data_IF_239362903715
#
_entry.id   IF_239362903715
#
_cell.length_a   1.000
_cell.length_b   1.000
_cell.length_c   1.000
_cell.angle_alpha   90.00
_cell.angle_beta   90.00
_cell.angle_gamma   90.00
#
_symmetry.space_group_name_H-M   'P 1'
#
loop_
_entity.id
_entity.type
_entity.pdbx_description
1 polymer ?
#
# COMPACT_ATOMS: atom_id res chain seq x y z
N UNK A 1 -13.51 -10.44 -13.78
CA UNK A 1 -13.14 -9.78 -14.74
C UNK A 1 -12.10 -10.06 -15.48
N UNK A 2 -12.41 -9.58 -16.68
CA UNK A 2 -11.87 -10.53 -17.61
C UNK A 2 -10.39 -9.82 -18.38
N UNK A 3 -9.50 -9.73 -17.23
CA UNK A 3 -8.31 -9.59 -17.62
C UNK A 3 -7.11 -9.59 -18.72
N UNK A 4 -7.17 -10.84 -19.30
CA UNK A 4 -6.32 -12.01 -19.41
C UNK A 4 -6.32 -11.86 -21.06
N UNK A 5 -7.17 -11.04 -21.61
CA UNK A 5 -6.59 -10.82 -23.25
C UNK A 5 -6.21 -9.93 -23.72
N UNK A 6 -6.22 -8.70 -23.32
CA UNK A 6 -5.36 -7.16 -23.64
C UNK A 6 -4.43 -7.36 -23.84
N UNK A 7 -3.35 -6.50 -25.25
CA UNK A 7 -1.76 -6.79 -25.64
C UNK A 7 -1.16 -5.95 -24.50
N UNK A 8 -1.24 -5.16 -23.09
CA UNK A 8 -1.06 -4.56 -22.48
C UNK A 8 -0.50 -5.67 -21.40
N UNK A 9 -1.08 -6.60 -21.17
CA UNK A 9 -1.01 -8.24 -20.35
C UNK A 9 0.06 -8.68 -20.82
N UNK A 10 -0.36 -9.01 -22.05
CA UNK A 10 1.06 -9.34 -22.95
C UNK A 10 2.30 -9.21 -22.61
N UNK A 11 2.54 -7.63 -22.43
CA UNK A 11 3.67 -6.43 -22.42
C UNK A 11 4.31 -6.52 -20.97
N UNK A 12 3.20 -7.00 -20.44
CA UNK A 12 3.47 -6.74 -18.71
C UNK A 12 4.19 -8.33 -18.19
N UNK A 13 3.72 -9.58 -18.93
CA UNK A 13 4.51 -10.77 -19.60
C UNK A 13 5.70 -11.13 -19.31
N UNK A 14 5.94 -10.09 -20.66
CA UNK A 14 7.26 -9.91 -21.45
C UNK A 14 8.35 -9.18 -20.45
N UNK A 15 8.04 -7.99 -19.98
CA UNK A 15 8.04 -7.18 -18.98
C UNK A 15 8.92 -8.25 -17.60
N UNK A 16 8.19 -8.72 -16.57
CA UNK A 16 8.46 -9.44 -16.01
C UNK A 16 9.16 -10.36 -16.06
N UNK A 17 9.09 -11.17 -17.44
CA UNK A 17 10.58 -12.26 -17.73
C UNK A 17 11.83 -11.51 -17.97
N UNK A 18 12.15 -10.47 -18.65
CA UNK A 18 12.82 -9.89 -18.98
C UNK A 18 13.46 -9.53 -17.43
N UNK A 19 12.60 -8.15 -16.77
CA UNK A 19 13.23 -8.32 -15.25
C UNK A 19 13.46 -9.17 -14.24
N UNK A 20 12.97 -10.59 -14.55
CA UNK A 20 13.37 -11.49 -13.72
C UNK A 20 14.82 -12.29 -14.00
N UNK A 21 14.84 -12.16 -15.58
CA UNK A 21 16.14 -12.45 -16.43
C UNK A 21 17.30 -11.95 -15.37
N UNK A 22 17.23 -10.47 -16.22
CA UNK A 22 18.10 -9.50 -15.40
C UNK A 22 18.33 -9.36 -13.61
N UNK A 23 17.18 -9.93 -12.60
CA UNK A 23 17.72 -9.69 -11.73
C UNK A 23 18.76 -11.44 -11.21
N UNK A 24 17.75 -12.23 -12.00
CA UNK A 24 18.59 -13.66 -12.02
C UNK A 24 20.28 -13.38 -11.97
N UNK A 25 20.82 -12.44 -12.61
CA UNK A 25 22.53 -12.23 -13.04
C UNK A 25 22.87 -11.42 -11.81
N UNK A 26 22.17 -10.09 -11.93
CA UNK A 26 22.45 -9.44 -10.84
C UNK A 26 22.80 -9.76 -9.15
N UNK A 27 21.81 -10.40 -9.28
CA UNK A 27 21.43 -10.62 -7.33
C UNK A 27 22.42 -12.08 -7.12
N UNK A 28 22.93 -12.81 -8.29
CA UNK A 28 23.54 -13.82 -7.45
C UNK A 28 25.10 -13.27 -7.80
N UNK A 29 25.69 -12.82 -8.78
CA UNK A 29 26.63 -11.74 -8.59
C UNK A 29 27.27 -10.73 -7.45
N UNK A 30 26.31 -9.83 -7.20
CA UNK A 30 26.07 -8.42 -6.58
C UNK A 30 25.18 -8.27 -5.39
N UNK A 31 24.33 -9.28 -5.40
CA UNK A 31 23.31 -9.01 -4.38
C UNK A 31 23.78 -9.15 -2.77
N UNK A 32 23.73 -8.62 -1.83
CA UNK A 32 23.91 -8.12 -0.53
C UNK A 32 23.09 -9.32 -0.07
N UNK A 33 22.96 -10.33 1.23
CA UNK A 33 22.63 -10.80 2.55
C UNK A 33 21.86 -10.47 3.08
N UNK A 34 22.26 -9.25 4.24
CA UNK A 34 21.32 -8.56 5.15
C UNK A 34 20.18 -7.70 4.44
N UNK A 35 19.26 -8.40 4.03
CA UNK A 35 18.56 -7.17 3.91
C UNK A 35 17.51 -6.76 4.80
N UNK A 36 16.83 -5.53 5.00
CA UNK A 36 15.78 -5.31 5.48
C UNK A 36 14.79 -4.96 4.98
N UNK A 37 13.22 -5.91 5.05
CA UNK A 37 12.33 -6.38 4.36
C UNK A 37 11.38 -5.12 4.82
N UNK A 38 10.74 -3.67 4.48
CA UNK A 38 9.74 -2.42 4.66
C UNK A 38 8.26 -3.35 3.98
N UNK A 39 7.45 -3.08 4.63
CA UNK A 39 5.76 -4.10 4.35
C UNK A 39 5.14 -2.63 4.52
N UNK A 40 4.79 -1.69 3.62
CA UNK A 40 3.71 -0.60 3.76
C UNK A 40 2.33 -1.30 3.97
N UNK A 41 2.14 -0.99 5.04
CA UNK A 41 0.75 -1.50 5.64
C UNK A 41 -0.71 -0.20 5.53
N UNK A 42 -1.08 -0.34 4.55
CA UNK A 42 -2.06 0.83 4.16
C UNK A 42 -2.80 -0.22 3.03
N UNK A 43 -4.33 1.04 4.06
CA UNK A 43 -5.79 0.20 2.82
C UNK A 43 -6.11 1.09 1.77
N UNK A 44 -6.85 0.41 0.85
CA UNK A 44 -6.59 0.58 -0.73
C UNK A 44 -7.83 2.05 -0.61
N UNK A 45 -7.17 2.93 -1.30
CA UNK A 45 -7.72 3.98 -1.52
C UNK A 45 -6.74 5.05 -0.42
N UNK A 46 -5.91 4.78 0.17
CA UNK A 46 -5.23 5.68 1.32
C UNK A 46 -4.21 5.85 0.64
N UNK A 47 -3.76 6.16 -0.86
CA UNK A 47 -2.82 6.66 -0.94
C UNK A 47 -1.99 5.78 -1.18
N UNK A 48 -1.75 4.78 -0.73
CA UNK A 48 -0.17 3.87 -0.80
C UNK A 48 1.03 4.25 -1.85
N UNK A 49 0.11 4.37 -3.43
CA UNK A 49 1.04 3.96 -4.73
C UNK A 49 1.60 5.63 -4.56
N UNK A 50 1.49 6.79 -4.42
CA UNK A 50 2.08 8.27 -3.97
C UNK A 50 3.20 7.75 -2.98
N UNK A 51 3.43 7.06 -1.72
CA UNK A 51 4.06 6.92 -0.48
C UNK A 51 5.26 5.67 -1.83
N UNK A 52 4.26 5.09 -2.21
CA UNK A 52 5.63 3.69 -2.80
C UNK A 52 6.45 4.42 -3.89
N UNK A 53 6.08 5.75 -4.36
CA UNK A 53 6.43 6.26 -5.47
C UNK A 53 7.65 7.44 -4.66
N UNK A 54 7.41 7.94 -3.66
CA UNK A 54 8.16 8.49 -3.33
C UNK A 54 9.21 8.00 -2.41
N UNK A 55 8.98 6.62 -2.22
CA UNK A 55 10.34 5.88 -1.09
C UNK A 55 10.67 4.88 -2.09
N UNK A 56 10.48 4.95 -3.53
CA UNK A 56 11.28 4.08 -4.74
C UNK A 56 11.75 4.89 -5.28
N UNK A 57 12.17 6.56 -4.83
CA UNK A 57 13.03 7.38 -5.61
C UNK A 57 14.89 7.18 -4.73
N UNK A 58 14.44 6.53 -3.49
CA UNK A 58 15.91 6.27 -2.43
C UNK A 58 16.85 5.27 -3.33
N UNK A 59 18.05 5.73 -3.36
CA UNK A 59 19.09 4.83 -4.20
C UNK A 59 19.23 3.28 -3.68
N UNK A 60 18.55 3.25 -2.26
CA UNK A 60 19.12 2.37 -1.21
C UNK A 60 17.94 1.02 -1.43
N UNK A 61 16.66 1.38 -1.91
CA UNK A 61 15.20 0.79 -1.90
C UNK A 61 15.30 -0.05 -2.90
N UNK A 62 14.18 -1.38 -3.09
CA UNK A 62 13.88 -1.46 -4.32
C UNK A 62 12.29 -2.17 -3.76
N UNK A 63 11.17 -1.92 -4.85
CA UNK A 63 10.12 -2.77 -4.62
C UNK A 63 10.08 -4.07 -5.69
N UNK A 64 8.95 -4.78 -5.16
CA UNK A 64 9.38 -6.11 -5.90
C UNK A 64 8.43 -5.76 -7.50
N UNK A 65 7.52 -4.64 -7.38
CA UNK A 65 6.50 -4.71 -8.24
C UNK A 65 6.75 -2.93 -8.71
N UNK A 66 6.92 -2.99 -10.53
CA UNK A 66 6.91 -1.69 -9.95
C UNK A 66 5.76 -1.07 -11.86
N UNK A 67 5.30 -2.14 -11.90
CA UNK A 67 4.17 -1.86 -12.59
C UNK A 67 2.79 -1.90 -11.94
N UNK A 68 1.68 -0.56 -12.52
CA UNK A 68 0.36 -1.01 -12.15
C UNK A 68 0.21 -0.09 -10.77
N UNK A 69 -0.94 -0.88 -9.74
CA UNK A 69 -0.90 -0.60 -8.67
C UNK A 69 0.63 -0.72 -7.57
N UNK A 70 1.72 -1.18 -8.00
CA UNK A 70 2.39 -1.53 -7.61
C UNK A 70 2.66 -2.71 -5.86
N UNK A 71 1.79 -3.30 -6.49
CA UNK A 71 1.36 -4.90 -5.35
C UNK A 71 2.14 -5.71 -5.77
N UNK A 72 2.68 -6.09 -4.64
CA UNK A 72 3.45 -7.78 -5.08
C UNK A 72 2.54 -8.92 -5.25
N UNK A 73 1.86 -8.62 -4.68
CA UNK A 73 0.60 -9.81 -5.00
C UNK A 73 -0.17 -9.91 -6.28
N UNK A 74 0.16 -8.70 -7.36
CA UNK A 74 -0.14 -8.55 -9.00
C UNK A 74 0.71 -9.46 -9.50
N UNK A 75 2.18 -9.88 -8.92
CA UNK A 75 3.12 -10.42 -9.87
C UNK A 75 2.64 -11.60 -10.26
N UNK A 76 3.40 -12.06 -11.52
CA UNK A 76 2.44 -13.39 -12.05
C UNK A 76 2.26 -14.67 -11.45
N UNK A 77 3.34 -14.75 -10.82
CA UNK A 77 3.76 -16.25 -10.33
C UNK A 77 3.08 -15.91 -8.32
N UNK A 78 2.85 -14.90 -8.10
CA UNK A 78 1.67 -14.65 -6.86
C UNK A 78 0.37 -14.57 -6.83
N UNK A 79 -0.28 -13.80 -8.17
CA UNK A 79 -1.49 -13.51 -8.23
C UNK A 79 -1.90 -14.52 -8.02
N UNK A 80 -2.71 -15.56 -8.55
CA UNK A 80 -3.25 -16.75 -8.40
C UNK A 80 -3.46 -17.19 -6.87
N UNK A 81 -2.09 -17.08 -5.81
CA UNK A 81 -2.10 -17.02 -4.68
C UNK A 81 -2.65 -16.24 -3.88
N UNK A 82 -2.75 -15.25 -4.19
CA UNK A 82 -2.64 -14.02 -3.24
C UNK A 82 -4.18 -12.82 -3.52
N UNK A 83 -4.21 -12.76 -4.61
CA UNK A 83 -5.11 -11.71 -5.51
C UNK A 83 -6.16 -12.67 -5.83
N UNK A 84 -6.99 -13.03 -4.90
CA UNK A 84 -8.42 -13.77 -5.36
C UNK A 84 -9.16 -13.40 -4.38
N UNK A 85 -10.97 -13.56 -4.19
CA UNK A 85 -11.60 -13.31 -3.53
C UNK A 85 -11.61 -13.45 -2.02
N UNK A 86 -11.15 -13.90 -1.44
CA UNK A 86 -10.58 -14.34 -0.16
C UNK A 86 -9.44 -13.39 0.75
N UNK A 87 -8.89 -12.80 -0.32
CA UNK A 87 -7.92 -12.37 0.27
C UNK A 87 -7.71 -11.28 1.39
N UNK A 88 -8.83 -10.59 1.64
CA UNK A 88 -9.32 -10.16 2.75
C UNK A 88 -9.85 -10.85 3.67
N UNK A 89 -9.94 -11.97 4.06
CA UNK A 89 -10.03 -12.83 5.05
C UNK A 89 -9.23 -13.37 5.51
N UNK A 90 -8.83 -13.21 6.91
CA UNK A 90 -7.56 -13.07 8.18
C UNK A 90 -7.65 -14.86 8.48
N UNK A 91 -8.59 -15.57 8.16
CA UNK A 91 -8.65 -17.05 8.12
C UNK A 91 -7.64 -18.25 7.11
N UNK A 92 -7.53 -17.22 5.56
CA UNK A 92 -6.83 -17.68 4.65
C UNK A 92 -5.25 -17.39 5.26
N UNK A 93 -4.29 -18.65 5.21
CA UNK A 93 -3.19 -18.75 5.27
C UNK A 93 -2.41 -18.75 4.09
N UNK A 94 -1.88 -18.29 3.56
CA UNK A 94 -0.53 -17.83 2.52
C UNK A 94 0.38 -18.85 2.95
N UNK A 95 1.04 -19.23 1.86
CA UNK A 95 2.53 -20.11 1.49
C UNK A 95 3.61 -19.07 1.96
N UNK A 96 3.49 -18.46 2.41
CA UNK A 96 4.84 -17.16 2.73
C UNK A 96 5.87 -17.16 2.35
N UNK A 97 6.73 -18.91 3.04
CA UNK A 97 8.21 -18.95 2.00
C UNK A 97 8.14 -19.11 0.98
N UNK A 98 6.75 -19.72 0.02
CA UNK A 98 7.10 -19.54 -1.51
C UNK A 98 6.52 -17.97 -1.98
N UNK A 99 5.80 -17.35 -1.50
CA UNK A 99 5.64 -16.41 -1.63
C UNK A 99 7.22 -15.25 -1.61
N UNK A 100 8.00 -15.25 -0.38
CA UNK A 100 9.28 -14.54 0.02
C UNK A 100 10.10 -14.87 -1.70
N UNK A 101 10.49 -16.74 -1.68
CA UNK A 101 11.41 -17.20 -2.57
C UNK A 101 10.45 -16.19 -4.12
N UNK A 102 9.50 -16.44 -4.24
CA UNK A 102 9.19 -15.83 -5.71
C UNK A 102 9.54 -14.11 -5.86
N UNK A 103 9.12 -13.26 -4.87
CA UNK A 103 9.50 -11.91 -4.42
C UNK A 103 10.92 -11.67 -4.31
N UNK A 104 11.93 -12.63 -3.90
CA UNK A 104 13.24 -12.41 -4.32
C UNK A 104 13.94 -12.77 -5.61
N UNK A 105 12.95 -12.93 -6.28
CA UNK A 105 13.49 -13.13 -8.07
C UNK A 105 13.09 -11.83 -8.54
N UNK A 106 12.17 -10.73 -7.96
CA UNK A 106 11.59 -9.48 -8.30
C UNK A 106 12.59 -8.45 -8.28
N UNK A 107 12.57 -8.64 -6.78
CA UNK A 107 13.41 -7.19 -5.85
C UNK A 107 15.22 -7.34 -7.02
N UNK A 108 15.62 -6.18 -6.88
CA UNK A 108 16.87 -6.04 -6.63
C UNK A 108 17.82 -6.06 -5.35
N UNK A 109 18.29 -7.12 -4.96
CA UNK A 109 19.17 -7.58 -3.88
C UNK A 109 19.95 -7.12 -4.00
N UNK A 110 20.82 -6.01 -4.90
CA UNK A 110 21.90 -4.90 -4.94
C UNK A 110 21.56 -3.87 -3.49
N UNK A 111 20.19 -3.93 -3.78
CA UNK A 111 19.13 -2.76 -2.55
C UNK A 111 19.32 -2.92 -1.11
N UNK A 112 19.53 -2.66 -0.36
CA UNK A 112 19.45 -3.07 1.43
C UNK A 112 18.03 -3.06 1.92
N UNK A 113 17.18 -2.03 1.10
CA UNK A 113 16.00 -2.00 1.64
C UNK A 113 15.44 -3.03 0.42
N UNK A 114 14.12 -4.18 0.66
CA UNK A 114 13.41 -4.79 0.03
C UNK A 114 11.96 -4.50 0.50
N UNK A 115 11.18 -3.84 -0.29
CA UNK A 115 10.11 -3.08 0.02
C UNK A 115 9.02 -3.84 -0.68
N UNK A 116 7.79 -4.19 -0.01
CA UNK A 116 6.24 -5.06 -0.59
C UNK A 116 5.23 -3.73 -0.32
N UNK A 117 4.21 -2.97 -1.15
CA UNK A 117 2.95 -2.62 -0.84
C UNK A 117 1.63 -3.39 -1.36
N UNK A 118 1.79 -4.70 -0.71
CA UNK A 118 0.31 -5.28 -0.73
C UNK A 118 -0.46 -4.93 -0.15
N UNK A 119 -1.78 -4.37 -0.69
CA UNK A 119 -2.63 -3.85 0.80
C UNK A 119 -3.04 -4.81 2.01
N UNK A 120 -3.38 -6.16 0.83
CA UNK A 120 -3.94 -6.80 2.30
C UNK A 120 -2.33 -7.30 3.38
N UNK A 121 -1.43 -6.83 3.24
CA UNK A 121 -0.77 -7.17 4.71
C UNK A 121 -1.35 -6.58 5.82
N UNK A 122 -2.20 -5.69 5.93
CA UNK A 122 -2.52 -5.34 7.27
C UNK A 122 -3.25 -6.07 8.01
N UNK A 123 -3.57 -7.40 7.12
CA UNK A 123 -4.41 -8.42 8.47
C UNK A 123 -3.26 -9.34 8.10
N UNK A 124 -2.21 -9.31 7.56
CA UNK A 124 -1.34 -10.53 7.29
C UNK A 124 0.03 -10.50 8.50
N UNK A 125 0.46 -9.42 9.06
CA UNK A 125 1.59 -8.92 10.43
C UNK A 125 2.12 -10.55 10.75
N UNK A 126 1.00 -10.83 11.60
CA UNK A 126 1.79 -12.30 11.94
C UNK A 126 2.34 -12.97 11.19
N UNK A 127 1.42 -13.37 10.28
CA UNK A 127 2.41 -14.59 9.50
C UNK A 127 3.23 -14.09 8.61
N UNK A 128 3.37 -12.85 8.14
CA UNK A 128 4.87 -12.03 7.66
C UNK A 128 5.77 -12.18 8.40
N UNK A 129 5.65 -11.84 9.91
CA UNK A 129 6.61 -11.92 10.90
C UNK A 129 7.47 -13.22 11.27
N UNK A 130 6.98 -14.06 10.79
CA UNK A 130 7.02 -15.78 10.68
C UNK A 130 7.85 -16.13 10.05
N UNK A 131 8.52 -15.42 8.49
CA UNK A 131 9.09 -15.77 7.57
C UNK A 131 9.99 -14.66 7.37
N UNK A 132 9.99 -13.64 7.78
CA UNK A 132 10.66 -12.47 7.25
C UNK A 132 11.42 -11.87 8.39
N UNK A 133 12.92 -11.91 8.62
CA UNK A 133 13.79 -11.17 9.32
C UNK A 133 14.05 -9.99 9.46
N UNK A 134 14.64 -8.94 9.89
CA UNK A 134 14.74 -7.70 10.00
C UNK A 134 13.83 -6.70 8.89
N UNK A 135 12.51 -7.01 9.71
CA UNK A 135 11.39 -5.92 9.12
C UNK A 135 11.12 -4.90 9.88
N UNK A 136 10.21 -4.17 8.74
CA UNK A 136 9.84 -2.59 9.42
C UNK A 136 8.77 -2.69 8.55
N UNK A 137 7.60 -2.15 9.66
CA UNK A 137 6.02 -1.69 9.05
C UNK A 137 6.14 -0.13 8.99
N UNK A 138 5.68 0.09 8.23
CA UNK A 138 5.62 1.63 7.54
C UNK A 138 3.79 1.68 6.86
N UNK A 139 2.83 2.01 8.45
CA UNK A 139 1.09 2.56 7.87
C UNK A 139 1.32 3.37 7.95
N UNK A 140 0.18 3.39 7.21
CA UNK A 140 -0.60 4.52 6.31
C UNK A 140 -1.99 4.28 6.63
N UNK A 141 -3.36 5.58 7.07
CA UNK A 141 -4.46 5.56 7.34
C UNK A 141 -4.73 7.12 5.93
N UNK A 142 -5.95 7.22 6.05
CA UNK A 142 -6.67 8.48 5.23
C UNK A 142 -7.92 8.70 6.18
N UNK A 143 -8.15 9.99 5.90
CA UNK A 143 -9.88 10.22 6.26
C UNK A 143 -10.91 8.86 5.37
N UNK A 144 -11.77 8.29 6.42
CA UNK A 144 -12.25 6.97 6.17
C UNK A 144 -13.60 7.59 5.65
N UNK A 145 -13.60 8.66 5.66
CA UNK A 145 -15.15 9.16 4.18
C UNK A 145 -14.55 9.40 3.03
N UNK A 146 -13.23 10.21 2.88
CA UNK A 146 -12.65 9.65 1.56
C UNK A 146 -11.91 8.35 1.13
N UNK A 147 -11.63 7.42 2.00
CA UNK A 147 -11.67 6.29 1.47
C UNK A 147 -12.95 5.59 1.09
N UNK A 148 -14.10 5.76 2.30
CA UNK A 148 -15.02 5.28 1.49
C UNK A 148 -15.49 5.54 -0.27
N UNK A 149 -15.54 7.01 -0.21
CA UNK A 149 -15.64 7.81 -1.37
C UNK A 149 -15.02 6.95 -2.58
N UNK A 150 -13.81 6.18 -2.34
CA UNK A 150 -13.23 5.85 -3.00
C UNK A 150 -13.36 4.05 -3.72
N UNK A 151 -13.80 3.46 -2.54
CA UNK A 151 -14.58 1.93 -2.51
C UNK A 151 -15.48 2.24 -3.14
N UNK A 152 -16.71 3.02 -2.93
CA UNK A 152 -17.97 3.24 -4.08
C UNK A 152 -17.38 3.50 -5.36
N UNK A 153 -16.87 4.41 -5.86
CA UNK A 153 -16.43 4.83 -6.92
C UNK A 153 -15.81 4.15 -7.90
N UNK A 154 -15.13 3.16 -7.11
CA UNK A 154 -14.15 2.31 -7.90
C UNK A 154 -14.73 0.79 -8.11
N UNK A 155 -15.06 0.47 -6.76
CA UNK A 155 -15.47 -0.91 -7.06
C UNK A 155 -17.35 -0.99 -7.06
N UNK A 156 -17.76 0.08 -7.28
CA UNK A 156 -19.40 -0.04 -6.87
C UNK A 156 -20.01 -0.24 -6.41
N UNK A 157 -19.35 -0.84 -5.24
CA UNK A 157 -19.95 -0.90 -3.63
C UNK A 157 -21.03 -0.12 -3.30
N UNK A 158 -21.87 -0.60 -2.35
CA UNK A 158 -22.75 0.21 -1.24
C UNK A 158 -22.28 1.31 -0.41
N UNK A 159 -22.35 1.91 0.47
CA UNK A 159 -22.07 2.53 0.98
C UNK A 159 -21.54 2.24 2.55
N UNK A 160 -22.74 1.18 2.82
CA UNK A 160 -22.70 0.03 4.03
C UNK A 160 -20.98 -0.39 3.81
N UNK A 161 -21.58 -1.31 2.72
CA UNK A 161 -20.27 -2.04 2.44
C UNK A 161 -18.88 -1.47 2.59
N UNK A 162 -18.50 -0.20 2.41
CA UNK A 162 -17.70 0.83 2.22
C UNK A 162 -17.03 1.29 3.22
N UNK A 163 -18.18 1.31 4.27
CA UNK A 163 -18.26 1.84 5.68
C UNK A 163 -17.59 0.75 6.38
N UNK A 164 -18.05 -0.10 6.56
CA UNK A 164 -18.19 -1.66 7.28
C UNK A 164 -16.64 -1.59 6.78
N UNK A 165 -16.04 -2.00 5.94
CA UNK A 165 -14.77 -2.00 5.18
C UNK A 165 -13.61 -1.01 5.53
N UNK A 166 -14.19 0.23 5.44
CA UNK A 166 -13.25 1.80 6.05
C UNK A 166 -12.87 1.18 7.32
N UNK A 167 -13.75 1.02 8.57
CA UNK A 167 -13.75 0.60 10.05
C UNK A 167 -12.78 -0.44 10.27
N UNK A 168 -13.28 -1.73 9.70
CA UNK A 168 -12.42 -2.96 9.31
C UNK A 168 -11.01 -2.41 9.19
N UNK A 169 -10.40 -2.03 8.10
CA UNK A 169 -9.32 -1.71 7.81
C UNK A 169 -8.91 -0.57 9.08
N UNK A 170 -9.26 0.27 9.47
CA UNK A 170 -8.77 1.38 11.01
C UNK A 170 -9.01 0.10 11.95
N UNK A 171 -9.45 -0.83 12.45
CA UNK A 171 -9.10 -1.73 13.51
C UNK A 171 -7.76 -2.16 13.49
N UNK A 172 -7.86 -2.73 12.15
CA UNK A 172 -6.10 -3.72 11.83
C UNK A 172 -5.08 -2.88 12.09
N UNK A 173 -5.26 -1.81 11.55
CA UNK A 173 -4.31 -0.22 11.61
C UNK A 173 -4.06 0.10 13.03
N UNK A 174 -5.36 0.30 13.47
CA UNK A 174 -5.21 0.46 15.06
C UNK A 174 -4.21 -0.64 15.94
N UNK A 175 -4.94 -2.28 15.74
CA UNK A 175 -4.22 -3.44 15.79
C UNK A 175 -2.07 -3.30 15.67
N UNK A 176 -2.40 -2.52 14.78
CA UNK A 176 -0.91 -2.80 14.26
C UNK A 176 0.03 -1.50 14.66
N UNK A 177 -0.35 -0.97 14.97
CA UNK A 177 -0.13 0.44 15.30
C UNK A 177 0.02 0.44 17.02
N UNK A 178 -0.57 -0.79 18.06
CA UNK A 178 -0.28 -1.15 19.31
C UNK A 178 0.45 -1.89 19.08
N UNK A 179 0.77 -2.97 18.84
CA UNK A 179 1.29 -4.28 18.67
C UNK A 179 2.68 -4.37 18.29
N UNK A 180 3.32 -3.48 17.05
CA UNK A 180 4.45 -3.75 16.33
C UNK A 180 5.10 -2.53 16.83
N UNK A 181 6.16 -3.11 17.18
CA UNK A 181 7.50 -1.97 17.70
C UNK A 181 8.19 -1.65 16.62
N UNK A 182 8.74 -2.82 15.47
CA UNK A 182 9.40 -1.69 14.17
C UNK A 182 8.51 -1.32 13.02
N UNK A 183 7.87 -0.10 13.93
CA UNK A 183 6.37 -0.23 12.80
C UNK A 183 6.63 1.80 13.12
N UNK A 184 6.41 2.60 11.93
CA UNK A 184 6.23 4.22 11.76
C UNK A 184 4.48 4.33 11.41
N UNK A 185 3.55 4.83 12.16
CA UNK A 185 2.56 5.25 11.39
C UNK A 185 2.19 6.62 10.80
N UNK A 186 1.83 6.97 9.83
CA UNK A 186 2.02 8.31 9.18
C UNK A 186 0.15 8.00 8.99
N UNK A 187 -0.42 9.44 8.53
CA UNK A 187 -1.54 10.28 7.64
C UNK A 187 -1.49 10.46 6.00
N UNK A 188 -2.33 10.16 5.20
CA UNK A 188 -2.33 10.92 3.70
C UNK A 188 -2.43 11.86 3.88
N UNK A 189 -3.24 12.58 4.74
CA UNK A 189 -2.98 14.09 5.42
C UNK A 189 -1.67 14.83 5.57
N UNK A 190 -0.44 14.04 6.71
CA UNK A 190 1.00 14.34 6.97
C UNK A 190 1.57 14.32 5.37
N UNK A 191 1.67 13.59 4.59
CA UNK A 191 2.06 12.75 3.52
C UNK A 191 1.59 14.04 2.40
N UNK A 192 0.57 14.65 2.51
CA UNK A 192 0.54 15.59 1.37
C UNK A 192 0.64 16.98 1.61
N UNK A 193 0.12 17.29 2.81
CA UNK A 193 0.12 18.65 3.69
C UNK A 193 1.43 19.00 4.62
N UNK A 194 2.84 17.72 5.10
CA UNK A 194 4.00 17.83 5.20
C UNK A 194 4.82 17.38 5.14
N UNK A 195 5.17 17.29 3.54
CA UNK A 195 5.42 15.84 3.00
C UNK A 195 7.23 15.90 3.47
N UNK A 196 7.88 16.76 3.66
CA UNK A 196 9.03 17.14 4.08
C UNK A 196 9.23 16.42 5.22
N UNK A 197 8.66 16.99 6.06
CA UNK A 197 8.61 16.21 7.92
C UNK A 197 8.08 14.66 7.70
N UNK A 198 7.02 14.46 6.56
CA UNK A 198 6.98 12.97 6.89
C UNK A 198 8.36 12.00 6.29
N UNK A 199 9.09 12.53 5.20
CA UNK A 199 10.44 12.22 4.50
C UNK A 199 10.71 12.09 6.04
N UNK A 200 11.74 13.32 6.64
CA UNK A 200 12.61 12.82 7.50
C UNK A 200 12.35 11.69 8.81
N UNK A 201 10.72 11.93 9.58
CA UNK A 201 10.54 10.62 10.25
C UNK A 201 10.55 9.60 9.48
N UNK A 202 10.28 9.56 8.59
CA UNK A 202 10.48 7.99 7.56
C UNK A 202 12.22 7.61 7.25
N UNK A 203 12.78 8.61 7.22
CA UNK A 203 14.60 8.24 7.07
C UNK A 203 15.02 8.54 8.51
N UNK A 204 14.68 8.89 9.77
CA UNK A 204 14.94 8.52 11.03
C UNK A 204 14.57 7.25 11.01
N UNK A 205 13.29 6.60 11.35
CA UNK A 205 12.57 4.93 11.08
C UNK A 205 13.43 4.29 10.35
N UNK A 206 14.09 4.24 9.28
CA UNK A 206 14.94 3.63 8.44
C UNK A 206 15.80 4.74 7.80
N UNK A 207 17.32 4.76 8.53
CA UNK A 207 18.30 5.73 7.87
C UNK A 207 18.83 5.43 7.01
N UNK A 208 18.62 4.05 6.64
CA UNK A 208 19.38 3.27 5.45
C UNK A 208 18.88 3.55 3.80
N UNK A 209 17.80 4.14 4.21
CA UNK A 209 16.68 4.74 3.26
C UNK A 209 17.78 6.12 2.00
N UNK A 210 18.60 6.34 2.88
CA UNK A 210 19.28 7.69 2.76
C UNK A 210 18.51 8.75 2.02
N UNK A 211 18.31 9.33 1.02
CA UNK A 211 17.62 10.58 0.57
C UNK A 211 16.79 9.64 -0.48
N UNK A 212 15.07 10.79 0.38
CA UNK A 212 14.35 10.50 -0.73
C UNK A 212 13.40 11.70 -1.09
N UNK A 213 13.08 11.73 -2.43
CA UNK A 213 12.19 12.84 -2.83
C UNK A 213 10.57 12.88 -2.65
N UNK A 214 10.71 13.63 -1.67
CA UNK A 214 8.97 14.49 -0.66
C UNK A 214 8.34 15.37 -2.02
N UNK A 215 9.01 15.86 -3.53
CA UNK A 215 8.55 16.89 -3.79
C UNK A 215 8.54 16.33 -5.29
N UNK A 216 8.58 15.19 -5.54
CA UNK A 216 8.52 14.34 -7.01
C UNK A 216 6.91 14.78 -7.46
N UNK A 217 6.67 14.69 -8.85
CA UNK A 217 5.53 14.84 -9.33
C UNK A 217 5.41 13.32 -9.95
N UNK A 218 3.98 12.74 -9.35
CA UNK A 218 4.03 11.36 -9.40
C UNK A 218 2.44 11.19 -10.67
N UNK A 219 2.68 9.83 -11.21
CA UNK A 219 1.51 9.72 -11.97
C UNK A 219 0.49 8.51 -11.15
N UNK A 220 -0.66 8.65 -11.12
CA UNK A 220 -1.85 8.35 -10.51
C UNK A 220 -2.50 7.56 -11.86
N UNK A 221 -2.69 6.29 -11.21
CA UNK A 221 -2.96 5.60 -12.44
C UNK A 221 -4.38 5.44 -12.25
N UNK A 222 -4.82 6.33 -12.41
CA UNK A 222 -6.58 6.52 -12.74
C UNK A 222 -6.79 7.74 -13.26
N UNK A 223 -6.27 8.81 -13.65
CA UNK A 223 -6.46 9.93 -14.03
C UNK A 223 -5.88 9.81 -15.82
N UNK A 224 -7.08 10.20 -16.12
CA UNK A 224 -7.28 10.46 -17.55
C UNK A 224 -6.04 11.36 -18.46
N UNK A 225 -5.65 11.82 -17.80
CA UNK A 225 -4.22 12.99 -18.10
C UNK A 225 -2.88 12.15 -18.05
N UNK A 226 -2.50 12.38 -18.77
CA UNK A 226 -0.63 11.70 -19.17
C UNK A 226 0.18 12.54 -18.61
N UNK A 227 -0.29 13.41 -17.60
CA UNK A 227 0.64 14.30 -17.18
C UNK A 227 1.07 13.50 -15.97
N UNK A 228 1.98 14.05 -15.41
CA UNK A 228 2.50 13.96 -13.53
C UNK A 228 1.64 15.16 -12.87
N UNK A 229 1.49 14.24 -11.79
CA UNK A 229 0.62 15.54 -10.82
C UNK A 229 1.55 15.87 -9.42
N UNK A 230 1.20 16.78 -9.08
CA UNK A 230 2.03 17.51 -8.14
C UNK A 230 0.99 16.50 -6.42
N UNK A 231 1.70 16.55 -5.17
CA UNK A 231 1.25 15.94 -4.29
C UNK A 231 0.24 16.98 -3.87
N UNK A 232 -1.26 16.58 -3.24
CA UNK A 232 -1.89 17.18 -2.91
C UNK A 232 -2.99 16.45 -1.99
N UNK A 233 -3.45 17.17 -1.05
CA UNK A 233 -4.60 16.73 -0.34
C UNK A 233 -5.87 17.00 -1.17
N UNK A 234 -6.48 15.23 -1.56
CA UNK A 234 -7.81 15.28 -2.28
C UNK A 234 -8.90 15.08 -1.04
N UNK A 235 -8.70 15.12 -0.05
CA UNK A 235 -9.84 14.53 0.83
C UNK A 235 -11.31 15.23 0.65
N UNK A 236 -11.27 16.73 0.38
CA UNK A 236 -12.23 17.35 0.29
C UNK A 236 -13.02 17.40 -0.95
N UNK A 237 -12.37 17.07 -2.21
CA UNK A 237 -13.16 16.67 -2.97
C UNK A 237 -13.64 15.67 -3.26
N UNK A 238 -13.03 14.66 -2.48
CA UNK A 238 -13.95 13.37 -2.60
C UNK A 238 -14.88 13.29 -1.65
N UNK A 239 -14.83 13.62 -0.57
CA UNK A 239 -15.82 13.74 0.20
C UNK A 239 -17.13 14.47 0.02
N UNK A 240 -17.08 15.73 -0.84
CA UNK A 240 -18.03 16.43 -1.73
C UNK A 240 -18.48 15.75 -2.66
N UNK A 241 -18.44 14.50 -2.85
CA UNK A 241 -18.57 13.75 -4.07
C UNK A 241 -19.86 12.31 -3.25
N UNK A 242 -19.87 12.35 -2.26
CA UNK A 242 -20.80 11.82 -0.98
C UNK A 242 -22.07 12.43 -1.27
N UNK A 243 -23.40 11.91 -1.29
CA UNK A 243 -24.76 12.35 -1.33
C UNK A 243 -24.96 12.53 0.07
N UNK A 244 -25.76 13.74 0.36
CA UNK A 244 -26.70 12.95 2.04
C UNK A 244 -26.63 11.83 1.91
N UNK A 245 -27.61 11.32 1.25
CA UNK A 245 -28.23 10.20 1.84
C UNK A 245 -26.88 8.91 1.88
N UNK A 246 -25.38 9.06 1.28
CA UNK A 246 -24.63 8.40 1.44
C UNK A 246 -23.99 8.49 2.94
N UNK A 247 -23.89 10.20 2.61
CA UNK A 247 -23.33 10.59 3.88
C UNK A 247 -23.89 10.00 5.25
N UNK A 248 -25.61 10.15 5.62
CA UNK A 248 -26.26 9.34 6.76
C UNK A 248 -25.95 8.08 6.69
N UNK A 249 -25.94 7.02 5.41
CA UNK A 249 -25.95 5.86 5.93
C UNK A 249 -24.23 6.09 6.36
N UNK A 250 -23.34 6.55 5.34
CA UNK A 250 -21.97 6.20 6.72
C UNK A 250 -21.78 6.71 7.50
N UNK A 251 -22.63 7.40 8.07
CA UNK A 251 -22.70 7.88 9.28
C UNK A 251 -22.84 7.28 10.66
N UNK A 252 -24.07 6.66 10.14
CA UNK A 252 -24.97 5.41 11.02
C UNK A 252 -23.68 4.28 11.46
N UNK A 253 -22.74 3.76 10.48
CA UNK A 253 -22.28 3.29 10.69
C UNK A 253 -20.66 3.69 11.54
N UNK A 254 -20.09 5.01 11.56
CA UNK A 254 -19.62 5.72 11.96
C UNK A 254 -19.51 5.99 13.21
N UNK A 255 -20.79 6.65 14.06
CA UNK A 255 -21.47 6.55 14.78
C UNK A 255 -20.83 6.26 16.27
N UNK A 256 -21.15 4.71 15.67
CA UNK A 256 -20.94 3.68 16.37
C UNK A 256 -19.42 3.07 16.67
N UNK A 257 -18.38 3.97 16.35
CA UNK A 257 -17.13 3.50 16.42
C UNK A 257 -16.23 4.58 16.48
N UNK A 258 -16.78 6.10 17.27
CA UNK A 258 -16.27 7.24 16.83
C UNK A 258 -14.65 7.63 17.65
N UNK A 259 -15.20 6.18 19.03
CA UNK A 259 -13.29 6.37 19.70
C UNK A 259 -12.36 6.01 18.59
N UNK A 260 -12.79 4.65 17.71
CA UNK A 260 -11.81 4.32 16.55
C UNK A 260 -12.06 5.76 15.62
N UNK A 261 -12.02 6.23 15.12
CA UNK A 261 -12.04 7.80 14.17
C UNK A 261 -11.41 8.40 15.06
N UNK A 262 -12.08 8.76 16.21
CA UNK A 262 -10.67 9.64 17.33
C UNK A 262 -9.37 8.97 16.97
N UNK A 263 -8.93 7.98 17.54
CA UNK A 263 -7.88 7.52 17.49
C UNK A 263 -6.61 7.54 16.21
N UNK A 264 -7.19 7.98 15.56
CA UNK A 264 -6.58 8.12 14.17
C UNK A 264 -6.52 9.84 13.62
N UNK A 265 -7.56 10.70 14.54
CA UNK A 265 -7.62 12.22 14.45
C UNK A 265 -8.62 12.18 13.48
N UNK A 266 -9.66 11.49 13.23
CA UNK A 266 -10.47 11.80 12.39
C UNK A 266 -12.01 12.09 13.24
N UNK A 267 -12.78 12.37 12.79
CA UNK A 267 -14.28 12.83 13.01
C UNK A 267 -15.35 12.56 12.68
N UNK A 268 -16.81 12.79 12.91
CA UNK A 268 -18.10 12.59 12.46
C UNK A 268 -18.29 13.61 11.36
N UNK A 269 -18.20 13.82 10.06
CA UNK A 269 -18.75 15.07 9.26
C UNK A 269 -20.52 15.29 9.37
N UNK A 270 -20.78 16.15 9.64
CA UNK A 270 -22.30 16.54 9.59
C UNK A 270 -22.67 17.29 8.20
#
# INVERSE_FOLDING_TARGET
>A
MKLHTSKRWYLHLVYYKLLRFTRFFTNRFLGKKDHKFLFILSPPYCGSTLLNQILSTSGNLSCNNHLGVREGQLLPEVKDIMFNNKGWHSEVHYPWIKIKKIWMKYWDQRKLILMDKTNTNIIRVTEIKKVFDNIYFLGMVRNPYAQVEGIIRRNNSTPEYAAQFALNCLRYQKKNKEFEVNSLFITYEELCDNKGNVADKIKAFIPELGDIDSDLEFSAHNFKTDGKMKIQNLNDEKIKKLSTNQLALINSYFNKEVELLNYFGYSIIN
#
